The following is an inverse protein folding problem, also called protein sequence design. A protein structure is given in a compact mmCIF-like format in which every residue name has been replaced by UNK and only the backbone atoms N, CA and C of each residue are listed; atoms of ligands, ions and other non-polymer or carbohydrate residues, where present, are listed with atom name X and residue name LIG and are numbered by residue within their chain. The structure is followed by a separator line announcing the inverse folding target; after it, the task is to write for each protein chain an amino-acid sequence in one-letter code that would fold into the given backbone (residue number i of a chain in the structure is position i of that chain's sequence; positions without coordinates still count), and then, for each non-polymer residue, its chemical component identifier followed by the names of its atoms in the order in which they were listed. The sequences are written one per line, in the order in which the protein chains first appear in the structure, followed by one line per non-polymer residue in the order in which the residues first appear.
data_IF_081660117995
#
_entry.id   IF_081660117995
#
_cell.length_a   1.000
_cell.length_b   1.000
_cell.length_c   1.000
_cell.angle_alpha   90.00
_cell.angle_beta   90.00
_cell.angle_gamma   90.00
#
_symmetry.space_group_name_H-M   'P 1'
#
loop_
_entity.id
_entity.type
_entity.pdbx_description
1 polymer ?
#
# COMPACT_ATOMS: atom_id res chain seq x y z
N UNK A 1 27.56 -30.62 12.78
CA UNK A 1 26.46 -31.95 13.06
C UNK A 1 26.70 -31.73 14.52
N UNK A 2 25.58 -31.75 15.38
CA UNK A 2 25.05 -32.65 15.57
C UNK A 2 23.32 -32.11 15.07
N UNK A 3 22.59 -33.60 14.91
CA UNK A 3 21.23 -33.46 14.51
C UNK A 3 20.58 -32.79 15.58
N UNK A 4 19.64 -32.44 15.65
CA UNK A 4 18.26 -32.38 16.69
C UNK A 4 17.23 -32.45 15.58
N UNK A 5 17.00 -33.71 15.74
CA UNK A 5 15.35 -34.22 15.19
C UNK A 5 14.35 -33.53 15.78
N UNK A 6 13.93 -31.70 15.34
CA UNK A 6 12.60 -31.79 15.45
C UNK A 6 11.50 -32.64 14.83
N UNK A 7 10.97 -33.92 15.79
CA UNK A 7 9.51 -34.47 15.08
C UNK A 7 9.04 -33.50 14.53
N UNK A 8 8.46 -32.70 13.20
CA UNK A 8 7.43 -32.08 13.13
C UNK A 8 6.07 -32.97 13.62
N UNK A 9 5.44 -32.84 14.81
CA UNK A 9 3.68 -33.33 14.63
C UNK A 9 3.31 -32.51 13.94
N UNK A 10 2.98 -32.83 12.55
CA UNK A 10 2.14 -32.69 11.77
C UNK A 10 1.09 -32.65 12.01
N UNK A 11 0.38 -32.17 12.99
CA UNK A 11 -1.38 -32.31 12.56
C UNK A 11 -1.58 -31.34 11.88
N UNK A 12 -1.89 -32.08 10.35
CA UNK A 12 -2.66 -31.40 9.63
C UNK A 12 -3.96 -31.81 9.87
N UNK A 13 -4.54 -30.74 10.62
CA UNK A 13 -6.06 -30.16 10.60
C UNK A 13 -6.22 -29.85 9.20
N UNK A 14 -7.32 -30.08 8.09
CA UNK A 14 -7.51 -30.23 6.94
C UNK A 14 -8.60 -29.24 6.84
N UNK A 15 -8.74 -28.86 8.29
CA UNK A 15 -10.03 -27.82 8.85
C UNK A 15 -9.75 -26.42 9.20
N UNK A 16 -8.73 -25.95 9.57
CA UNK A 16 -8.44 -24.59 10.01
C UNK A 16 -8.73 -23.40 9.09
N UNK A 17 -9.92 -22.91 8.53
CA UNK A 17 -10.48 -21.59 7.99
C UNK A 17 -9.67 -20.91 8.12
N UNK A 18 -8.21 -20.47 7.64
CA UNK A 18 -7.51 -19.30 7.89
C UNK A 18 -8.39 -18.29 7.67
N UNK A 19 -9.20 -17.19 8.59
CA UNK A 19 -9.81 -16.64 9.34
C UNK A 19 -9.00 -14.69 8.92
N UNK A 20 -7.95 -14.75 9.06
CA UNK A 20 -6.86 -13.61 9.04
C UNK A 20 -5.92 -14.12 8.10
N UNK A 21 -5.30 -13.36 7.35
CA UNK A 21 -4.06 -12.63 6.57
C UNK A 21 -2.91 -12.19 7.67
N UNK A 22 -1.92 -12.79 7.45
CA UNK A 22 -0.78 -11.54 8.09
C UNK A 22 -0.91 -10.67 7.22
N UNK A 23 -0.14 -9.56 7.24
CA UNK A 23 0.58 -8.49 6.33
C UNK A 23 1.03 -7.53 6.50
N UNK A 24 1.88 -8.06 7.99
CA UNK A 24 3.13 -7.65 8.70
C UNK A 24 3.49 -8.04 9.92
N UNK A 25 4.60 -8.24 10.15
CA UNK A 25 5.79 -9.07 11.08
C UNK A 25 6.89 -7.97 11.54
N UNK A 26 7.60 -7.46 12.77
CA UNK A 26 8.19 -7.21 13.17
C UNK A 26 9.38 -7.89 12.66
N UNK A 27 10.39 -7.31 12.59
CA UNK A 27 12.28 -8.01 11.97
C UNK A 27 12.90 -7.09 11.18
N UNK A 28 12.68 -6.10 10.89
CA UNK A 28 13.36 -5.40 9.68
C UNK A 28 13.85 -4.29 10.91
N UNK A 29 15.31 -4.09 10.68
CA UNK A 29 15.71 -2.91 11.11
C UNK A 29 15.65 -1.70 11.06
N UNK A 30 15.15 -0.83 12.06
CA UNK A 30 14.84 0.19 11.74
C UNK A 30 15.28 1.64 10.48
N UNK A 31 16.45 1.38 10.62
CA UNK A 31 17.88 1.98 9.62
C UNK A 31 17.13 1.36 8.38
N UNK A 32 16.95 0.12 7.99
CA UNK A 32 17.03 -0.34 6.78
C UNK A 32 15.24 -0.40 6.23
N UNK A 33 14.22 -0.14 7.28
CA UNK A 33 12.80 0.10 7.12
C UNK A 33 12.92 1.67 6.78
N UNK A 34 14.04 2.52 7.02
CA UNK A 34 13.57 4.19 6.77
C UNK A 34 14.52 4.25 5.46
N UNK A 35 15.01 3.30 5.49
CA UNK A 35 16.11 3.69 3.72
C UNK A 35 15.00 3.08 2.92
N UNK A 36 14.20 1.78 2.65
CA UNK A 36 13.35 1.06 2.11
C UNK A 36 12.12 2.44 1.61
N UNK A 37 11.44 2.70 2.93
CA UNK A 37 10.59 3.48 2.47
C UNK A 37 10.94 4.85 1.92
N UNK A 38 12.13 5.49 2.44
CA UNK A 38 12.62 6.42 1.55
C UNK A 38 12.63 6.26 0.17
N UNK A 39 13.67 5.29 -0.86
CA UNK A 39 13.42 4.70 -1.74
C UNK A 39 12.09 4.38 -2.47
N UNK A 40 11.21 3.88 -1.67
CA UNK A 40 9.84 3.43 -2.21
C UNK A 40 9.48 5.52 -2.42
N UNK A 41 9.22 5.94 -1.64
CA UNK A 41 8.53 7.27 -2.12
C UNK A 41 9.40 8.02 -2.91
N UNK A 42 10.57 8.26 -3.15
CA UNK A 42 11.34 8.23 -4.40
C UNK A 42 10.34 8.50 -5.92
N UNK A 43 10.68 6.91 -5.82
CA UNK A 43 10.08 5.84 -6.96
C UNK A 43 8.83 6.54 -6.93
N UNK A 44 7.88 6.96 -6.44
CA UNK A 44 6.38 7.40 -6.47
C UNK A 44 6.41 8.51 -6.95
N UNK A 45 7.62 9.45 -5.86
CA UNK A 45 7.47 10.51 -7.04
C UNK A 45 7.27 10.58 -8.03
N UNK A 46 8.75 10.46 -8.51
CA UNK A 46 9.45 10.32 -10.20
C UNK A 46 8.05 9.70 -10.97
N UNK A 47 7.16 8.40 -10.30
CA UNK A 47 6.41 8.18 -11.23
C UNK A 47 5.02 9.08 -11.26
N UNK A 48 4.62 9.95 -10.44
CA UNK A 48 4.31 11.11 -10.35
C UNK A 48 4.77 12.46 -11.35
N UNK A 49 5.75 12.63 -11.47
CA UNK A 49 6.45 13.67 -11.87
C UNK A 49 6.38 13.24 -13.46
N UNK A 50 6.68 11.78 -13.63
CA UNK A 50 6.33 11.35 -15.19
C UNK A 50 4.74 11.56 -15.77
N UNK A 51 3.92 11.47 -14.95
CA UNK A 51 2.36 11.11 -15.03
C UNK A 51 1.41 12.60 -15.03
N UNK A 52 2.19 13.33 -14.36
CA UNK A 52 1.62 14.84 -13.89
C UNK A 52 1.96 16.04 -14.64
N UNK A 53 3.27 15.90 -14.83
CA UNK A 53 4.21 16.60 -15.94
C UNK A 53 5.28 17.76 -14.95
N UNK A 54 4.75 17.67 -13.17
CA UNK A 54 5.10 19.00 -12.19
C UNK A 54 5.76 17.94 -11.35
N UNK A 55 6.27 18.60 -10.69
CA UNK A 55 6.95 18.29 -9.38
C UNK A 55 6.19 18.28 -8.25
N UNK A 56 4.98 19.00 -7.98
CA UNK A 56 3.82 19.03 -7.25
C UNK A 56 3.00 17.38 -6.74
N UNK A 57 3.06 17.02 -8.24
CA UNK A 57 2.40 16.06 -8.86
C UNK A 57 3.36 15.10 -8.18
N UNK A 58 4.82 15.19 -8.00
CA UNK A 58 5.33 13.82 -7.47
C UNK A 58 5.23 13.97 -5.98
N UNK A 59 5.56 15.41 -5.34
CA UNK A 59 5.55 15.71 -3.66
C UNK A 59 4.13 14.80 -2.83
N UNK A 60 3.05 15.32 -4.05
CA UNK A 60 1.55 14.57 -3.72
C UNK A 60 1.45 12.51 -3.92
N UNK A 61 2.16 12.40 -4.68
CA UNK A 61 2.40 10.85 -5.51
C UNK A 61 3.24 10.41 -4.12
N UNK A 62 4.36 11.12 -3.47
CA UNK A 62 5.18 10.49 -2.51
C UNK A 62 4.71 10.27 -1.33
N UNK A 63 4.28 11.51 -0.56
CA UNK A 63 3.33 11.82 0.44
C UNK A 63 2.10 10.70 1.04
N UNK A 64 1.50 10.56 0.08
CA UNK A 64 0.49 9.43 -0.08
C UNK A 64 0.61 8.39 0.90
N UNK A 65 -0.69 7.90 1.69
CA UNK A 65 -0.27 6.82 2.42
C UNK A 65 -0.34 5.76 1.93
N UNK A 66 -1.31 5.77 0.27
CA UNK A 66 -1.08 4.48 -0.43
C UNK A 66 0.70 4.13 -1.03
N UNK A 67 1.47 4.90 -0.86
CA UNK A 67 2.68 4.60 -1.69
C UNK A 67 3.09 4.48 -0.11
N UNK A 68 3.11 4.30 1.01
CA UNK A 68 4.00 3.78 2.24
C UNK A 68 2.96 2.35 2.13
N UNK A 69 1.94 2.12 2.07
CA UNK A 69 0.94 1.28 2.04
C UNK A 69 1.76 -0.22 0.88
N UNK A 70 1.25 0.24 0.05
CA UNK A 70 2.39 -0.31 -1.00
C UNK A 70 3.48 -1.03 -0.98
N UNK A 71 4.37 0.08 -0.09
CA UNK A 71 5.79 -0.30 0.16
C UNK A 71 6.30 -1.70 1.18
N UNK A 72 5.03 -1.51 1.80
CA UNK A 72 5.05 -1.96 3.79
C UNK A 72 4.38 -3.68 2.69
N UNK A 73 3.28 -3.60 1.91
CA UNK A 73 2.95 -4.74 1.28
C UNK A 73 3.92 -5.53 0.68
N UNK A 74 4.82 -4.90 -0.39
CA UNK A 74 5.89 -5.26 -1.22
C UNK A 74 6.80 -5.78 -0.45
N UNK A 75 6.90 -5.21 0.89
CA UNK A 75 7.98 -5.41 1.58
C UNK A 75 8.30 -6.57 2.84
N UNK A 76 6.63 -6.99 2.89
CA UNK A 76 5.94 -8.16 3.40
C UNK A 76 6.23 -9.30 2.22
N UNK A 77 5.37 -9.09 1.21
CA UNK A 77 5.31 -10.65 0.35
C UNK A 77 6.94 -10.51 -0.37
N UNK A 78 7.69 -10.02 0.07
CA UNK A 78 9.34 -10.12 -0.58
C UNK A 78 9.82 -10.68 0.72
N UNK A 79 9.37 -11.37 2.00
CA UNK A 79 10.24 -11.83 3.12
C UNK A 79 10.72 -11.20 3.69
N UNK A 80 10.52 -9.87 4.10
CA UNK A 80 11.32 -8.28 4.39
C UNK A 80 12.80 -8.23 3.37
N UNK A 81 13.15 -8.87 2.59
CA UNK A 81 14.10 -8.74 1.47
C UNK A 81 13.82 -7.12 0.71
N UNK A 82 14.74 -6.25 1.53
CA UNK A 82 14.36 -4.62 1.10
C UNK A 82 14.98 -4.89 -1.02
N UNK A 83 15.67 -5.79 -1.06
CA UNK A 83 16.38 -5.39 -2.58
C UNK A 83 14.88 -6.42 -3.48
N UNK A 84 14.49 -7.29 -2.78
CA UNK A 84 13.29 -7.90 -3.11
C UNK A 84 12.22 -6.96 -3.57
N UNK A 85 12.18 -6.29 -2.40
CA UNK A 85 11.06 -5.70 -2.54
C UNK A 85 11.32 -3.92 -2.89
N UNK A 86 12.32 -3.69 -3.47
CA UNK A 86 12.55 -2.82 -4.37
C UNK A 86 12.29 -3.16 -5.48
N UNK A 87 12.71 -4.40 -6.09
CA UNK A 87 12.35 -4.46 -7.30
C UNK A 87 11.31 -5.02 -7.92
N UNK A 88 10.27 -5.54 -6.70
CA UNK A 88 9.07 -5.29 -7.42
C UNK A 88 8.29 -4.77 -7.49
N UNK A 89 8.56 -3.52 -6.34
CA UNK A 89 8.25 -2.36 -6.49
C UNK A 89 8.24 -0.99 -7.37
N UNK A 90 9.23 -1.21 -8.17
CA UNK A 90 9.91 -0.39 -9.50
C UNK A 90 8.46 -0.69 -10.91
N UNK A 91 7.97 -1.85 -10.48
CA UNK A 91 6.67 -2.38 -11.65
C UNK A 91 5.60 -1.40 -11.33
N UNK A 92 5.29 -1.32 -10.17
CA UNK A 92 4.03 -0.22 -9.11
C UNK A 92 4.43 0.46 -8.16
N UNK A 93 5.51 1.69 -8.49
CA UNK A 93 5.93 2.52 -7.22
C UNK A 93 4.66 3.40 -6.73
N UNK A 94 3.07 3.47 -7.57
CA UNK A 94 2.07 4.15 -6.46
C UNK A 94 0.99 3.19 -5.68
N UNK A 95 1.12 1.70 -5.95
CA UNK A 95 0.37 0.99 -5.63
C UNK A 95 -0.84 0.87 -6.65
N UNK A 96 -1.61 -0.16 -6.88
CA UNK A 96 -2.57 -0.55 -7.24
C UNK A 96 -2.88 -1.25 -6.05
N UNK A 97 -3.70 -0.79 -5.07
CA UNK A 97 -4.69 -1.64 -3.87
C UNK A 97 -5.80 -1.62 -4.69
N UNK A 98 -6.20 -3.00 -4.58
CA UNK A 98 -7.29 -3.82 -5.13
C UNK A 98 -8.48 -2.69 -4.73
N UNK A 99 -9.60 -2.25 -5.46
CA UNK A 99 -10.72 -1.73 -5.27
C UNK A 99 -11.21 -0.64 -5.20
N UNK A 100 -10.54 -0.16 -5.13
CA UNK A 100 -10.25 1.59 -4.37
C UNK A 100 -8.67 2.50 -5.68
N UNK A 101 -8.60 2.65 -7.06
CA UNK A 101 -8.27 3.72 -7.44
C UNK A 101 -9.15 4.37 -6.62
N UNK A 102 -8.64 5.30 -5.58
CA UNK A 102 -9.74 6.60 -5.75
C UNK A 102 -9.34 7.12 -7.31
N UNK A 103 -10.69 7.10 -7.57
CA UNK A 103 -10.79 7.24 -8.97
C UNK A 103 -10.86 8.92 -8.89
N UNK A 104 -10.26 9.58 -9.50
CA UNK A 104 -9.30 10.61 -8.92
C UNK A 104 -10.93 11.78 -9.31
N UNK A 105 -11.23 12.03 -8.08
CA UNK A 105 -12.70 12.20 -8.13
C UNK A 105 -12.67 13.18 -9.30
N UNK A 106 -13.55 13.32 -10.52
CA UNK A 106 -13.66 14.51 -11.55
C UNK A 106 -13.93 15.57 -10.40
N UNK A 107 -13.52 16.80 -11.37
CA UNK A 107 -13.55 18.09 -10.86
C UNK A 107 -15.02 18.40 -10.48
N UNK A 108 -16.28 17.80 -11.69
CA UNK A 108 -17.00 17.84 -11.93
C UNK A 108 -17.87 16.96 -10.41
N UNK A 109 -16.93 15.95 -10.27
CA UNK A 109 -17.97 14.78 -9.02
C UNK A 109 -17.56 15.59 -7.39
N UNK A 110 -15.77 16.24 -7.25
CA UNK A 110 -16.21 17.15 -6.67
C UNK A 110 -16.61 18.08 -6.06
N UNK A 111 -17.07 19.35 -6.83
CA UNK A 111 -17.88 20.33 -6.84
C UNK A 111 -19.66 19.50 -6.62
N UNK A 112 -19.84 18.58 -7.31
CA UNK A 112 -21.26 17.58 -6.69
C UNK A 112 -21.15 17.48 -5.40
N UNK A 113 -20.10 16.78 -4.80
CA UNK A 113 -19.28 16.00 -3.75
C UNK A 113 -19.49 17.51 -2.38
N UNK A 114 -18.82 18.48 -2.56
CA UNK A 114 -19.07 19.69 -1.77
C UNK A 114 -20.94 20.52 -2.01
N UNK A 115 -21.21 20.18 -3.01
CA UNK A 115 -22.75 21.16 -2.63
C UNK A 115 -23.30 19.99 -2.12
N UNK A 116 -23.32 18.78 -2.22
CA UNK A 116 -23.82 17.68 -1.43
C UNK A 116 -23.85 17.59 0.14
N UNK A 117 -23.01 18.23 0.25
CA UNK A 117 -22.09 17.95 1.90
C UNK A 117 -22.54 19.78 2.53
N UNK A 118 -22.90 20.35 1.63
CA UNK A 118 -23.60 22.16 2.37
C UNK A 118 -25.16 21.63 2.38
N UNK A 119 -25.81 20.74 1.29
CA UNK A 119 -27.59 20.85 1.36
C UNK A 119 -27.96 19.32 2.35
N UNK A 120 -26.78 18.43 2.41
CA UNK A 120 -27.66 17.34 2.62
C UNK A 120 -26.58 17.13 4.21
N UNK A 121 -25.73 17.79 4.59
CA UNK A 121 -24.75 17.40 5.47
C UNK A 121 -24.42 16.44 5.25
N UNK A 122 -23.95 15.54 6.72
CA UNK A 122 -22.92 14.11 6.43
C UNK A 122 -23.66 13.09 6.01
N UNK A 123 -24.72 13.46 5.34
CA UNK A 123 -25.79 12.18 4.67
C UNK A 123 -25.48 11.78 2.97
N UNK A 124 -24.40 10.77 2.87
CA UNK A 124 -23.53 10.07 2.29
C UNK A 124 -24.82 9.32 1.36
N UNK A 125 -25.85 8.73 1.41
CA UNK A 125 -26.78 8.33 1.12
C UNK A 125 -27.78 9.09 -0.19
N UNK A 126 -27.64 10.25 0.38
CA UNK A 126 -28.24 11.79 -0.50
C UNK A 126 -27.43 11.84 -1.05
N UNK A 127 -26.39 12.40 -1.09
CA UNK A 127 -24.78 12.99 -1.69
C UNK A 127 -24.36 11.97 -2.82
N UNK A 128 -24.94 10.61 -2.58
CA UNK A 128 -24.80 9.52 -3.81
C UNK A 128 -25.61 9.56 -4.81
N UNK A 129 -26.60 10.09 -4.83
CA UNK A 129 -28.20 9.77 -5.27
C UNK A 129 -28.18 11.06 -6.35
#
# INVERSE_FOLDING_TARGET
MPQDGRAALQLQDDSVVVAEELRWAPGVPDCDLLMYLRAARSMAAFAGMCDGGSAEDGCVAASRDDTTINALNHLHDSEYDTGKALQALVKNPRGSVGGATASKLSDEDQKKFVRGLRTYGKNFFRIRK
#
